data_IF_903018058433
#
_entry.id   IF_903018058433
#
_cell.length_a   1.000
_cell.length_b   1.000
_cell.length_c   1.000
_cell.angle_alpha   90.00
_cell.angle_beta   90.00
_cell.angle_gamma   90.00
#
_symmetry.space_group_name_H-M   'P 1'
#
loop_
_entity.id
_entity.type
_entity.pdbx_description
1 polymer ?
#
# COMPACT_ATOMS: atom_id res chain seq x y z
N UNK A 1 -20.35 5.25 -0.54
CA UNK A 1 -20.40 4.18 -1.61
C UNK A 1 -18.64 3.54 -1.93
N UNK A 2 -17.97 4.59 -1.95
CA UNK A 2 -16.55 4.44 -1.91
C UNK A 2 -15.81 4.09 -0.84
N UNK A 3 -16.22 4.47 0.07
CA UNK A 3 -15.67 4.21 1.74
C UNK A 3 -15.97 1.98 1.72
N UNK A 4 -17.05 1.41 1.47
CA UNK A 4 -17.39 0.45 1.75
C UNK A 4 -16.52 -0.59 0.38
N UNK A 5 -16.54 0.11 -0.87
CA UNK A 5 -16.00 -0.62 -2.08
C UNK A 5 -14.14 -0.58 -1.68
N UNK A 6 -13.73 0.30 -0.79
CA UNK A 6 -12.27 0.44 -0.54
C UNK A 6 -11.87 -0.54 0.37
N UNK A 7 -13.00 -0.83 1.55
CA UNK A 7 -12.74 -1.63 2.62
C UNK A 7 -13.10 -3.49 2.30
N UNK A 8 -13.97 -3.77 1.42
CA UNK A 8 -13.93 -4.41 0.69
C UNK A 8 -12.73 -5.13 -0.19
N UNK A 9 -12.11 -4.26 -0.96
CA UNK A 9 -10.64 -4.42 -1.27
C UNK A 9 -9.99 -4.94 -0.53
N UNK A 10 -9.60 -3.95 0.32
CA UNK A 10 -8.82 -4.37 1.47
C UNK A 10 -8.78 -5.51 2.21
N UNK A 11 -10.11 -6.06 2.08
CA UNK A 11 -10.07 -7.35 2.73
C UNK A 11 -10.02 -8.56 1.96
N UNK A 12 -10.61 -8.62 0.44
CA UNK A 12 -9.94 -9.41 -0.23
C UNK A 12 -8.69 -9.78 -0.44
N UNK A 13 -7.79 -8.50 -0.81
CA UNK A 13 -6.47 -8.33 -0.80
C UNK A 13 -5.69 -9.91 -0.15
N UNK A 14 -6.28 -9.65 1.83
CA UNK A 14 -5.83 -10.10 2.44
C UNK A 14 -5.75 -11.44 1.70
N UNK A 15 -6.63 -12.28 1.31
CA UNK A 15 -7.00 -13.24 1.02
C UNK A 15 -6.03 -13.62 -0.37
N UNK A 16 -5.76 -12.29 -1.59
CA UNK A 16 -5.29 -12.74 -2.43
C UNK A 16 -3.69 -12.91 -2.13
N UNK A 17 -3.03 -11.68 -1.31
CA UNK A 17 -1.65 -12.35 -0.72
C UNK A 17 -1.55 -13.64 -0.32
N UNK A 18 -2.34 -14.21 0.35
CA UNK A 18 -2.19 -15.72 0.82
C UNK A 18 -2.25 -16.48 -0.61
N UNK A 19 -3.09 -16.42 -1.79
CA UNK A 19 -2.93 -17.02 -2.86
C UNK A 19 -1.77 -16.23 -4.13
N UNK A 20 -0.89 -15.50 -3.80
CA UNK A 20 0.41 -15.35 -4.22
C UNK A 20 1.13 -16.16 -4.13
N UNK A 21 1.19 -16.52 -2.30
CA UNK A 21 2.24 -17.24 -2.02
C UNK A 21 2.20 -18.67 -2.51
N UNK A 22 0.77 -19.48 -2.21
CA UNK A 22 0.33 -20.19 -3.31
C UNK A 22 0.48 -20.44 -4.50
N UNK A 23 0.35 -19.38 -5.26
CA UNK A 23 1.30 -19.41 -7.00
C UNK A 23 2.72 -19.53 -7.26
N UNK A 24 3.22 -18.54 -6.08
CA UNK A 24 4.65 -18.78 -6.11
C UNK A 24 5.27 -20.26 -6.32
N UNK A 25 4.50 -21.03 -5.23
CA UNK A 25 5.47 -22.88 -5.33
C UNK A 25 4.53 -23.41 -6.16
N UNK A 26 3.81 -23.09 -7.14
CA UNK A 26 3.23 -23.73 -8.18
C UNK A 26 3.86 -22.84 -9.56
N UNK A 27 4.05 -21.54 -9.42
CA UNK A 27 5.00 -21.43 -10.77
C UNK A 27 6.61 -22.12 -10.66
N UNK A 28 7.04 -22.26 -9.34
CA UNK A 28 8.42 -23.32 -9.23
C UNK A 28 7.93 -24.32 -9.95
N UNK A 29 6.67 -25.06 -9.29
CA UNK A 29 6.83 -26.15 -10.24
C UNK A 29 6.54 -26.21 -11.71
N UNK A 30 6.30 -25.14 -12.59
CA UNK A 30 6.32 -24.63 -13.44
C UNK A 30 7.54 -24.68 -13.91
N UNK A 31 8.67 -24.08 -13.59
CA UNK A 31 9.59 -24.02 -13.66
C UNK A 31 10.28 -25.82 -13.85
N UNK A 32 10.10 -26.38 -13.12
CA UNK A 32 10.85 -27.53 -12.49
C UNK A 32 10.10 -28.35 -14.20
N UNK A 33 8.85 -28.18 -14.23
CA UNK A 33 8.48 -28.77 -15.38
C UNK A 33 8.81 -28.50 -16.83
N UNK A 34 9.08 -27.13 -16.85
CA UNK A 34 9.69 -26.23 -18.29
C UNK A 34 11.31 -27.34 -18.48
N UNK A 35 12.12 -27.64 -17.02
CA UNK A 35 13.59 -27.78 -17.42
C UNK A 35 13.72 -29.13 -17.33
N UNK A 36 12.46 -29.93 -17.61
CA UNK A 36 12.14 -31.27 -18.00
C UNK A 36 12.33 -31.72 -19.33
N UNK A 37 13.57 -32.56 -18.98
CA UNK A 37 13.81 -33.27 -20.99
C UNK A 37 14.21 -34.75 -20.19
N UNK A 38 12.70 -35.11 -20.84
CA UNK A 38 12.75 -36.83 -20.85
C UNK A 38 13.75 -37.52 -22.06
N UNK A 39 14.72 -38.53 -21.54
CA UNK A 39 15.87 -38.97 -22.86
C UNK A 39 15.19 -39.28 -24.11
N UNK A 40 15.83 -39.55 -24.83
CA UNK A 40 15.34 -39.43 -26.88
C UNK A 40 15.01 -40.63 -27.25
N UNK A 41 14.71 -41.92 -26.30
CA UNK A 41 14.73 -42.91 -26.63
C UNK A 41 13.21 -43.90 -27.26
N UNK A 42 11.88 -42.32 -27.40
CA UNK A 42 10.97 -43.05 -27.94
C UNK A 42 10.08 -42.36 -28.45
N UNK A 43 10.02 -42.12 -30.01
CA UNK A 43 10.15 -40.55 -30.61
C UNK A 43 9.52 -40.14 -30.50
N UNK A 44 7.74 -40.57 -30.52
CA UNK A 44 6.55 -40.01 -31.22
C UNK A 44 5.56 -39.75 -30.21
N UNK A 45 5.67 -40.81 -28.95
CA UNK A 45 4.50 -40.38 -27.94
C UNK A 45 5.02 -39.56 -26.46
N UNK A 46 6.60 -39.59 -27.19
CA UNK A 46 7.08 -38.77 -26.35
C UNK A 46 7.30 -36.89 -26.30
N UNK A 47 6.54 -37.18 -27.60
CA UNK A 47 7.04 -35.24 -28.29
C UNK A 47 5.45 -34.98 -28.14
N UNK A 48 4.56 -35.58 -27.78
CA UNK A 48 3.59 -34.33 -27.55
C UNK A 48 3.46 -34.58 -26.27
N UNK A 49 3.58 -36.03 -24.83
CA UNK A 49 3.69 -35.85 -24.03
C UNK A 49 4.77 -34.44 -23.17
N UNK A 50 5.95 -33.96 -23.89
CA UNK A 50 6.91 -32.98 -23.46
C UNK A 50 5.79 -31.94 -24.08
N UNK A 51 5.03 -31.20 -24.96
CA UNK A 51 4.73 -30.38 -25.34
C UNK A 51 3.45 -30.66 -24.22
N UNK A 52 3.05 -31.14 -23.65
CA UNK A 52 1.77 -31.23 -22.65
C UNK A 52 2.59 -30.78 -21.45
N UNK A 53 3.91 -30.78 -20.85
CA UNK A 53 4.00 -30.99 -19.49
C UNK A 53 4.86 -29.06 -20.20
N UNK A 54 5.52 -28.67 -20.40
CA UNK A 54 5.59 -27.75 -21.31
C UNK A 54 4.40 -26.71 -21.18
N UNK A 55 3.35 -27.03 -21.63
CA UNK A 55 2.31 -25.65 -21.75
C UNK A 55 1.62 -25.77 -20.19
N UNK A 56 1.94 -26.83 -19.59
CA UNK A 56 1.37 -26.70 -18.26
C UNK A 56 2.30 -25.83 -17.05
N UNK A 57 3.56 -26.02 -17.66
CA UNK A 57 4.63 -25.26 -16.68
C UNK A 57 4.58 -23.86 -17.43
N UNK A 58 4.44 -23.59 -18.58
CA UNK A 58 3.83 -22.24 -18.88
C UNK A 58 2.65 -21.43 -17.96
N UNK A 59 1.83 -21.98 -18.40
CA UNK A 59 0.34 -21.96 -17.66
C UNK A 59 0.91 -21.16 -15.36
N UNK A 60 1.45 -22.11 -14.93
CA UNK A 60 1.41 -21.91 -14.12
C UNK A 60 2.65 -20.95 -13.69
N UNK A 61 3.11 -20.81 -14.64
CA UNK A 61 4.03 -19.21 -14.20
C UNK A 61 3.15 -18.18 -14.80
N UNK A 62 2.60 -18.14 -16.19
CA UNK A 62 1.57 -17.48 -15.86
C UNK A 62 0.12 -16.52 -15.00
N UNK A 63 0.10 -17.81 -13.96
CA UNK A 63 -0.87 -17.53 -13.25
C UNK A 63 0.00 -16.32 -11.94
N UNK A 64 1.37 -17.02 -11.73
CA UNK A 64 2.01 -16.59 -10.80
C UNK A 64 2.35 -15.20 -11.23
N UNK A 65 2.58 -14.90 -12.14
CA UNK A 65 2.92 -13.42 -12.59
C UNK A 65 1.63 -12.66 -12.67
N UNK A 66 0.07 -12.61 -13.19
CA UNK A 66 -1.11 -12.69 -13.14
C UNK A 66 -1.35 -12.46 -11.67
N UNK A 67 -1.03 -12.97 -10.87
CA UNK A 67 -1.57 -13.42 -9.34
C UNK A 67 -1.47 -11.95 -8.47
N UNK A 68 0.40 -12.22 -9.07
CA UNK A 68 1.28 -11.10 -8.63
C UNK A 68 1.23 -9.52 -9.11
N UNK A 69 0.47 -9.46 -10.51
CA UNK A 69 0.37 -7.89 -10.73
C UNK A 69 -1.33 -7.41 -10.18
N UNK A 70 -2.02 -8.39 -10.08
CA UNK A 70 -3.25 -8.21 -9.35
C UNK A 70 -3.22 -7.56 -7.71
N UNK A 71 -2.66 -8.38 -7.03
CA UNK A 71 -2.03 -7.44 -5.69
C UNK A 71 -1.55 -6.27 -5.98
N UNK A 72 -0.43 -5.88 -6.98
CA UNK A 72 0.13 -4.55 -7.07
C UNK A 72 -0.92 -3.72 -7.33
N UNK A 73 -2.02 -4.07 -8.48
CA UNK A 73 -2.88 -3.40 -9.49
C UNK A 73 -4.12 -2.87 -7.73
N UNK A 74 -4.47 -3.85 -7.17
CA UNK A 74 -5.10 -3.63 -6.44
C UNK A 74 -5.02 -3.28 -4.81
N UNK A 75 -3.63 -2.87 -4.35
CA UNK A 75 -2.92 -2.28 -3.39
C UNK A 75 -2.82 -0.97 -3.58
N UNK A 76 -2.58 -0.53 -4.53
CA UNK A 76 -2.13 0.71 -5.55
C UNK A 76 -4.19 1.35 -5.50
N UNK A 77 -4.98 0.48 -5.72
CA UNK A 77 -6.15 1.15 -5.90
C UNK A 77 -6.79 1.59 -4.17
N UNK A 78 -6.37 0.56 -3.46
CA UNK A 78 -6.72 0.88 -2.06
C UNK A 78 -6.03 1.98 -1.33
N UNK A 79 -4.66 2.77 -1.93
CA UNK A 79 -3.88 3.32 -1.08
C UNK A 79 -4.19 4.97 -1.92
N UNK A 80 -4.49 4.73 -3.32
CA UNK A 80 -5.26 6.20 -3.91
C UNK A 80 -6.60 6.54 -3.54
N UNK A 81 -7.29 5.53 -3.36
CA UNK A 81 -8.70 5.95 -2.43
C UNK A 81 -8.65 6.72 -1.22
N UNK A 82 -7.54 5.96 -0.63
CA UNK A 82 -7.55 5.94 0.86
C UNK A 82 -6.89 7.46 1.08
N UNK A 83 -6.26 7.89 0.26
CA UNK A 83 -5.66 9.28 -0.04
C UNK A 83 -6.71 10.38 -0.19
N UNK A 84 -7.32 9.72 -1.19
CA UNK A 84 -8.87 10.40 -1.52
C UNK A 84 -9.71 10.70 -0.39
N UNK A 85 -10.05 9.38 0.57
CA UNK A 85 -10.25 9.72 1.68
C UNK A 85 -9.74 10.50 2.54
N UNK A 86 -9.03 10.48 2.77
CA UNK A 86 -8.10 11.50 4.07
C UNK A 86 -8.44 13.19 3.45
N UNK A 87 -8.44 13.30 2.27
CA UNK A 87 -8.31 14.43 1.26
C UNK A 87 -9.80 15.05 1.71
N UNK A 88 -10.56 14.81 1.37
CA UNK A 88 -11.88 14.48 1.37
C UNK A 88 -12.28 15.01 3.45
N UNK A 89 -11.87 14.07 3.98
CA UNK A 89 -12.22 14.15 5.59
C UNK A 89 -11.49 15.63 5.85
N UNK A 90 -10.24 15.73 5.37
CA UNK A 90 -8.93 17.22 5.90
C UNK A 90 -10.05 18.38 5.30
N UNK A 91 -11.25 18.35 4.05
CA UNK A 91 -12.01 19.00 3.30
C UNK A 91 -13.05 19.40 4.07
N UNK A 92 -13.63 18.58 5.54
CA UNK A 92 -14.64 19.57 6.16
C UNK A 92 -14.02 20.94 7.42
N UNK A 93 -14.86 21.22 7.65
CA UNK A 93 -15.12 22.43 8.30
C UNK A 93 -14.81 21.63 9.84
N UNK A 94 -14.47 22.48 10.85
CA UNK A 94 -14.68 22.72 12.26
C UNK A 94 -13.71 21.38 12.27
N UNK A 95 -11.95 21.04 11.99
CA UNK A 95 -11.78 19.85 12.35
C UNK A 95 -11.14 20.56 13.47
N UNK A 96 -10.61 19.18 14.20
CA UNK A 96 -9.79 19.75 15.85
C UNK A 96 -8.42 18.75 15.28
N UNK A 97 -7.40 18.92 15.63
CA UNK A 97 -6.32 18.93 15.81
C UNK A 97 -5.38 18.16 17.24
N UNK A 98 -5.69 17.17 17.65
CA UNK A 98 -4.91 16.09 19.04
C UNK A 98 -2.95 15.91 18.20
N UNK A 99 -2.19 16.57 18.72
CA UNK A 99 -1.21 15.37 18.90
C UNK A 99 -0.60 14.87 20.08
N UNK A 100 -0.21 13.52 20.00
CA UNK A 100 -0.10 12.76 21.31
C UNK A 100 -1.67 13.00 22.22
N UNK A 101 -1.32 13.26 23.77
CA UNK A 101 -2.47 14.38 24.64
C UNK A 101 -2.40 15.48 24.52
N UNK A 102 -2.07 16.50 23.52
CA UNK A 102 -2.35 18.05 23.82
C UNK A 102 -3.48 17.82 22.33
N UNK A 103 -4.35 19.05 22.81
CA UNK A 103 -5.51 19.75 21.64
C UNK A 103 -4.49 20.48 21.38
N UNK A 104 -4.38 21.02 19.79
CA UNK A 104 -3.84 21.98 19.54
C UNK A 104 -5.02 23.11 19.34
N UNK A 105 -4.38 24.33 19.66
CA UNK A 105 -5.36 25.49 19.52
C UNK A 105 -5.76 25.46 18.56
N UNK A 106 -6.85 26.41 17.88
CA UNK A 106 -7.56 26.68 16.64
C UNK A 106 -6.64 27.28 15.58
N UNK A 107 -5.31 27.95 15.65
CA UNK A 107 -4.36 29.13 15.05
C UNK A 107 -3.48 27.39 14.57
N UNK A 108 -2.52 27.01 15.43
CA UNK A 108 -1.93 25.70 15.02
C UNK A 108 -2.22 25.21 14.59
N UNK A 109 -3.95 24.17 14.65
CA UNK A 109 -4.65 23.12 14.23
C UNK A 109 -4.87 23.62 12.70
N UNK A 110 -5.33 24.69 12.34
CA UNK A 110 -5.68 24.90 10.98
C UNK A 110 -4.08 24.91 10.13
N UNK A 111 -2.96 25.53 10.32
CA UNK A 111 -1.67 25.83 9.87
C UNK A 111 -1.50 24.15 9.69
N UNK A 112 -1.55 22.90 10.56
CA UNK A 112 -1.25 22.02 10.28
C UNK A 112 -2.46 21.34 9.41
N UNK A 113 -3.76 21.88 9.24
CA UNK A 113 -4.56 21.18 8.19
C UNK A 113 -3.83 21.82 7.19
N UNK A 114 -4.33 22.65 6.83
CA UNK A 114 -3.42 23.34 5.63
C UNK A 114 -1.87 22.95 5.00
N UNK A 115 -1.35 22.04 5.65
CA UNK A 115 -0.90 21.67 5.49
C UNK A 115 -0.79 19.71 5.21
N UNK A 116 -1.42 19.60 6.08
CA UNK A 116 -1.85 18.01 5.72
C UNK A 116 -2.83 17.73 4.12
N UNK A 117 -3.85 18.95 3.48
CA UNK A 117 -4.31 19.03 2.72
C UNK A 117 -3.30 19.67 1.22
N UNK A 118 -2.07 19.65 1.23
CA UNK A 118 -1.52 19.49 0.49
C UNK A 118 -0.73 18.52 0.05
N UNK A 119 -0.86 17.48 0.91
CA UNK A 119 -0.77 15.59 0.49
C UNK A 119 -0.68 15.67 -0.90
N UNK A 120 -0.12 15.14 -1.40
CA UNK A 120 0.40 14.44 -2.46
C UNK A 120 1.04 12.92 -2.56
N UNK A 121 1.31 12.35 -3.93
CA UNK A 121 2.04 11.28 -4.40
C UNK A 121 3.49 11.89 -4.67
N UNK A 122 4.17 12.07 -4.38
CA UNK A 122 5.77 12.48 -4.49
C UNK A 122 6.25 11.53 -5.08
N UNK A 123 6.98 11.60 -6.09
CA UNK A 123 8.33 10.62 -7.08
C UNK A 123 9.17 9.76 -5.94
N UNK A 124 8.87 8.57 -5.92
CA UNK A 124 10.03 7.87 -5.33
C UNK A 124 11.36 8.20 -5.22
N UNK A 125 12.14 8.19 -4.08
CA UNK A 125 13.29 8.72 -4.24
C UNK A 125 13.94 7.98 -3.49
N UNK A 126 15.25 6.87 -3.02
CA UNK A 126 16.05 6.25 -2.48
C UNK A 126 16.29 6.48 -1.12
N UNK A 127 15.10 6.87 -0.15
CA UNK A 127 14.81 7.31 0.84
C UNK A 127 13.76 6.50 1.54
N UNK A 128 14.13 6.33 3.09
CA UNK A 128 12.56 5.51 3.74
C UNK A 128 12.77 6.33 5.39
N UNK A 129 11.29 5.64 5.38
CA UNK A 129 10.40 6.74 6.70
C UNK A 129 11.62 6.29 8.21
N UNK A 130 12.26 7.48 9.10
CA UNK A 130 12.64 7.49 10.19
C UNK A 130 11.74 6.70 11.32
N UNK A 131 12.05 6.22 11.99
CA UNK A 131 11.20 5.43 13.36
C UNK A 131 10.46 6.55 14.04
N UNK A 132 10.43 7.84 14.21
CA UNK A 132 9.77 8.80 14.99
C UNK A 132 8.73 8.86 13.98
N UNK A 133 7.50 8.18 15.22
CA UNK A 133 6.47 8.70 14.55
C UNK A 133 5.61 9.41 15.40
N UNK A 134 5.02 10.34 14.35
CA UNK A 134 4.16 11.69 14.50
C UNK A 134 2.59 11.05 14.29
N UNK A 135 2.15 10.98 15.97
CA UNK A 135 0.64 10.47 15.49
C UNK A 135 -0.72 11.56 15.64
N UNK A 136 -0.97 11.87 14.45
CA UNK A 136 -2.04 13.14 14.79
C UNK A 136 -3.74 12.61 14.33
N UNK A 137 -4.13 12.96 15.61
CA UNK A 137 -6.05 12.86 15.62
C UNK A 137 -6.74 14.16 15.02
N UNK A 138 -7.48 13.69 14.21
CA UNK A 138 -8.01 14.86 13.52
C UNK A 138 -9.50 14.12 14.02
N UNK A 139 -10.21 15.46 14.75
CA UNK A 139 -11.56 15.08 14.63
C UNK A 139 -12.96 16.05 14.14
N UNK A 140 -13.97 15.41 13.73
CA UNK A 140 -15.14 16.40 13.03
C UNK A 140 -16.11 15.99 13.17
N UNK A 141 -17.21 16.56 13.85
CA UNK A 141 -18.74 16.07 13.60
C UNK A 141 -18.43 14.49 14.55
N UNK A 142 -17.70 14.01 15.62
CA UNK A 142 -18.10 13.08 15.75
C UNK A 142 -16.94 11.77 15.43
N UNK A 143 -16.71 11.76 14.15
CA UNK A 143 -15.68 10.87 13.36
C UNK A 143 -14.46 11.54 13.79
N UNK A 144 -13.53 10.28 13.86
CA UNK A 144 -12.27 10.38 14.80
C UNK A 144 -11.03 9.72 13.48
N UNK A 145 -10.21 10.32 12.57
CA UNK A 145 -9.49 10.56 12.18
C UNK A 145 -7.76 10.21 12.67
N UNK A 146 -7.01 9.23 12.55
CA UNK A 146 -5.92 8.68 13.21
C UNK A 146 -5.09 8.80 11.59
N UNK A 147 -4.00 9.31 11.38
CA UNK A 147 -3.24 10.07 11.12
C UNK A 147 -1.38 9.74 11.66
N UNK A 148 -0.31 8.92 11.07
CA UNK A 148 0.95 8.13 11.39
C UNK A 148 1.57 8.86 10.67
N UNK A 149 2.53 9.95 10.93
CA UNK A 149 3.40 10.79 9.99
C UNK A 149 4.95 10.03 10.32
N UNK A 150 5.60 9.54 9.46
CA UNK A 150 6.74 9.51 9.61
C UNK A 150 7.90 10.51 8.87
N UNK A 151 9.04 11.06 9.77
CA UNK A 151 9.77 11.58 8.59
C UNK A 151 11.01 10.97 7.87
N UNK A 152 11.15 11.75 6.89
CA UNK A 152 11.82 10.90 5.90
C UNK A 152 13.30 10.74 6.05
N UNK A 153 14.38 10.05 6.00
CA UNK A 153 15.58 9.68 6.46
C UNK A 153 16.54 10.88 5.52
N UNK A 154 16.34 11.56 4.23
CA UNK A 154 17.30 12.09 3.52
C UNK A 154 16.67 13.35 3.29
N UNK A 155 15.42 13.32 3.65
CA UNK A 155 14.98 15.01 2.98
C UNK A 155 14.04 15.25 4.40
N UNK A 156 15.21 16.34 5.45
CA UNK A 156 14.24 16.76 6.76
C UNK A 156 12.71 17.22 6.83
N UNK A 157 12.13 17.79 5.70
CA UNK A 157 11.50 17.97 5.54
C UNK A 157 9.85 17.42 5.15
N UNK A 158 10.03 16.32 4.57
CA UNK A 158 9.09 15.30 3.91
C UNK A 158 8.95 14.20 4.89
N UNK A 159 7.74 14.17 4.83
CA UNK A 159 6.89 13.50 5.74
C UNK A 159 5.79 12.62 5.30
N UNK A 160 5.79 11.04 5.48
CA UNK A 160 5.11 10.02 4.83
C UNK A 160 4.07 10.03 5.91
N UNK A 161 2.63 9.85 5.30
CA UNK A 161 1.70 10.07 6.12
C UNK A 161 1.14 8.37 5.35
N UNK A 162 0.66 8.49 6.72
CA UNK A 162 -0.06 6.41 6.89
C UNK A 162 -1.20 7.15 7.35
N UNK A 163 -2.23 5.76 7.22
CA UNK A 163 -3.60 5.41 7.43
C UNK A 163 -4.41 4.38 8.15
N UNK A 164 -4.48 4.56 9.59
CA UNK A 164 -4.67 3.15 10.21
C UNK A 164 -6.24 2.65 10.12
N UNK A 165 -6.77 2.49 8.89
CA UNK A 165 -8.23 2.71 8.55
C UNK A 165 -7.98 1.17 7.84
N UNK A 166 -6.97 0.64 6.90
CA UNK A 166 -6.71 -0.17 5.95
C UNK A 166 -5.64 -0.74 6.38
N UNK A 167 -5.65 -2.02 6.41
CA UNK A 167 -4.25 -2.95 6.05
C UNK A 167 -3.63 -2.33 5.42
N UNK A 168 -3.58 -2.32 4.55
CA UNK A 168 -2.86 -2.34 3.10
C UNK A 168 -2.30 -0.31 3.58
N UNK A 169 -3.12 0.00 4.27
CA UNK A 169 -2.55 1.73 4.68
C UNK A 169 -1.80 2.00 5.82
N UNK A 170 -1.70 0.67 6.72
CA UNK A 170 -1.00 0.40 7.73
C UNK A 170 0.21 0.32 7.13
N UNK A 171 0.67 -0.38 6.08
CA UNK A 171 1.84 -0.69 5.55
C UNK A 171 2.57 -0.03 4.25
N UNK A 172 1.55 1.04 3.85
CA UNK A 172 1.91 1.74 3.01
C UNK A 172 1.65 3.38 2.95
N UNK A 173 2.35 3.99 2.53
CA UNK A 173 1.64 6.16 3.07
C UNK A 173 0.66 5.77 1.74
N UNK A 174 -0.29 7.00 2.22
CA UNK A 174 -1.77 7.35 1.40
C UNK A 174 -0.93 8.40 0.38
N UNK A 175 0.26 9.09 1.12
CA UNK A 175 0.84 10.38 0.45
C UNK A 175 1.99 10.87 1.39
N UNK A 176 2.34 12.46 0.85
CA UNK A 176 3.19 12.92 1.46
C UNK A 176 3.59 14.57 1.85
N UNK A 177 3.74 14.82 2.37
CA UNK A 177 4.18 16.35 2.76
C UNK A 177 5.31 16.85 3.05
N UNK A 178 5.87 18.44 2.25
CA UNK A 178 6.94 18.78 2.39
C UNK A 178 6.89 20.05 3.38
N UNK A 179 7.15 20.18 4.67
CA UNK A 179 6.51 21.29 5.69
C UNK A 179 7.73 21.21 6.82
N UNK A 180 8.09 22.70 7.64
CA UNK A 180 8.80 22.62 8.76
C UNK A 180 7.59 22.80 9.64
N UNK A 181 6.51 22.26 9.72
CA UNK A 181 5.66 22.67 10.62
C UNK A 181 5.86 21.50 12.17
N UNK A 182 6.37 20.36 11.69
CA UNK A 182 6.35 19.54 12.66
C UNK A 182 7.56 19.58 13.08
N UNK A 183 8.67 19.89 12.71
CA UNK A 183 10.24 20.14 13.05
C UNK A 183 10.31 20.65 14.51
N UNK A 184 9.04 21.50 15.02
CA UNK A 184 8.84 22.08 16.36
C UNK A 184 7.65 21.35 17.32
N UNK A 185 7.46 20.65 16.46
CA UNK A 185 6.28 19.45 17.50
C UNK A 185 7.67 18.30 17.99
N UNK A 186 8.93 17.76 17.11
CA UNK A 186 9.91 16.74 17.79
C UNK A 186 10.62 17.17 18.87
N UNK A 187 10.83 18.32 19.01
CA UNK A 187 11.37 18.13 20.40
C UNK A 187 10.79 18.70 21.45
#
# INVERSE_FOLDING_TARGET
MIYHMTEFIDTILVGIEYWVIISFFLGLIGIILLAYNPSKNHIDRIKNYNLKIKVAGIILIIQLVISAFLVFRLSAFVVDNAGREVKEFLSQENLTIRIGNNKLDAYDSDKVILELRRMCHLPAHHSHPTDNEIKIQIVSGGKIMILKLYKDSKIPEEYWIFWDNYRTTMKSEVGRIRTTIFKSIEN
#
